data_IF_013570959830
#
_entry.id   IF_013570959830
#
_cell.length_a   1.000
_cell.length_b   1.000
_cell.length_c   1.000
_cell.angle_alpha   90.00
_cell.angle_beta   90.00
_cell.angle_gamma   90.00
#
_symmetry.space_group_name_H-M   'P 1'
#
loop_
_entity.id
_entity.type
_entity.pdbx_description
1 polymer ?
#
# COMPACT_ATOMS: atom_id res chain seq x y z
N UNK A 1 -19.96 3.53 36.57
CA UNK A 1 -19.26 4.72 35.65
C UNK A 1 -19.12 3.91 34.35
N UNK A 2 -19.85 4.67 33.27
CA UNK A 2 -18.73 4.39 31.88
C UNK A 2 -17.56 4.86 31.64
N UNK A 3 -16.67 3.95 31.40
CA UNK A 3 -15.37 4.46 31.33
C UNK A 3 -15.26 4.98 29.84
N UNK A 4 -15.38 6.30 29.63
CA UNK A 4 -15.31 6.92 28.22
C UNK A 4 -13.44 6.37 27.14
N UNK A 5 -13.80 5.77 26.72
CA UNK A 5 -12.73 5.37 25.39
C UNK A 5 -11.97 6.07 25.00
N UNK A 6 -10.73 7.04 25.52
CA UNK A 6 -10.57 8.10 25.21
C UNK A 6 -9.35 7.49 24.07
N UNK A 7 -10.22 7.91 22.82
CA UNK A 7 -9.05 7.76 21.58
C UNK A 7 -7.94 8.70 21.65
N UNK A 8 -6.52 7.89 20.87
CA UNK A 8 -5.19 9.20 20.88
C UNK A 8 -5.40 9.39 19.38
N UNK A 9 -5.40 10.10 19.17
CA UNK A 9 -5.73 10.51 17.75
C UNK A 9 -3.41 11.29 17.56
N UNK A 10 -2.65 10.51 16.80
CA UNK A 10 -1.51 10.41 16.14
C UNK A 10 -1.93 11.52 14.82
N UNK A 11 -1.38 12.41 14.28
CA UNK A 11 -1.32 12.78 12.91
C UNK A 11 -0.06 12.76 12.35
N UNK A 12 -0.02 12.07 11.49
CA UNK A 12 1.01 12.63 10.30
C UNK A 12 0.71 13.21 9.19
N UNK A 13 1.87 14.08 8.49
CA UNK A 13 2.22 14.70 7.43
C UNK A 13 3.37 14.61 6.79
N UNK A 14 3.64 15.09 5.30
CA UNK A 14 4.41 14.60 4.82
C UNK A 14 5.69 15.66 5.28
N UNK A 15 5.76 16.12 6.09
CA UNK A 15 6.68 16.48 7.06
C UNK A 15 6.98 16.28 8.66
N UNK A 16 5.93 15.17 8.26
CA UNK A 16 6.40 13.99 9.53
C UNK A 16 6.53 12.63 9.11
N UNK A 17 6.97 12.52 7.88
CA UNK A 17 7.79 10.81 7.66
C UNK A 17 6.69 10.34 6.89
N UNK A 18 5.60 11.00 5.98
CA UNK A 18 4.74 10.46 4.89
C UNK A 18 5.56 10.61 3.64
N UNK A 19 5.65 10.18 2.30
CA UNK A 19 6.23 11.00 0.79
C UNK A 19 5.16 11.88 0.64
N UNK A 20 3.40 11.22 0.72
CA UNK A 20 2.50 12.50 0.12
C UNK A 20 1.33 12.40 1.15
N UNK A 21 0.95 13.19 1.41
CA UNK A 21 -0.33 13.51 2.07
C UNK A 21 -1.57 12.50 1.53
N UNK A 22 -1.58 11.92 0.72
CA UNK A 22 -3.03 11.27 0.25
C UNK A 22 -2.80 9.99 0.27
N UNK A 23 -3.76 8.72 1.21
CA UNK A 23 -2.81 7.28 1.04
C UNK A 23 -4.25 7.14 0.61
N UNK A 24 -4.07 6.56 -0.63
CA UNK A 24 -5.16 5.75 -1.17
C UNK A 24 -5.77 4.09 -0.96
N UNK A 25 -4.88 3.37 0.09
CA UNK A 25 -4.52 2.04 0.77
C UNK A 25 -3.58 1.73 1.87
N UNK A 26 -4.41 1.26 2.70
CA UNK A 26 -3.71 0.82 4.13
C UNK A 26 -3.67 -0.70 4.14
N UNK A 27 -2.76 -1.80 4.42
CA UNK A 27 -2.95 -3.29 4.56
C UNK A 27 -1.90 -3.17 5.53
N UNK A 28 -2.11 -3.91 6.72
CA UNK A 28 -0.93 -4.11 7.62
C UNK A 28 -0.70 -5.70 7.35
N UNK A 29 0.89 -5.82 6.99
CA UNK A 29 1.38 -7.31 6.83
C UNK A 29 1.17 -8.24 8.29
N UNK A 30 0.76 -9.54 7.84
CA UNK A 30 1.58 -10.71 8.58
C UNK A 30 2.73 -10.90 9.70
N UNK A 31 3.85 -9.57 9.25
CA UNK A 31 4.85 -9.27 10.25
C UNK A 31 4.76 -7.96 11.05
N UNK A 32 3.26 -7.50 10.98
CA UNK A 32 3.04 -6.36 11.73
C UNK A 32 3.05 -4.78 11.34
N UNK A 33 3.73 -4.72 10.38
CA UNK A 33 3.90 -3.33 9.53
C UNK A 33 2.57 -2.91 8.76
N UNK A 34 2.38 -1.64 9.48
CA UNK A 34 1.17 -1.18 8.19
C UNK A 34 2.05 -0.66 6.67
N UNK A 35 1.33 -0.73 5.78
CA UNK A 35 1.80 -0.41 4.26
C UNK A 35 0.42 0.48 4.06
N UNK A 36 1.23 1.56 3.24
CA UNK A 36 0.22 2.47 2.94
C UNK A 36 0.97 2.82 1.40
N UNK A 37 -0.68 2.91 0.24
CA UNK A 37 -0.20 3.57 -0.60
C UNK A 37 -0.48 5.01 -1.15
N UNK A 38 -0.03 5.28 -1.45
CA UNK A 38 0.18 6.88 -1.57
C UNK A 38 0.50 6.92 -3.20
N UNK A 39 0.31 8.28 -3.76
CA UNK A 39 0.64 8.55 -5.35
C UNK A 39 2.46 9.35 -5.38
N UNK A 40 3.08 8.99 -4.43
CA UNK A 40 4.79 9.20 -4.48
C UNK A 40 5.33 8.32 -4.23
N UNK A 41 4.83 7.19 -3.63
CA UNK A 41 5.67 5.62 -3.60
C UNK A 41 4.47 4.86 -2.30
N UNK A 42 5.20 3.83 -1.63
CA UNK A 42 5.08 3.24 -0.56
C UNK A 42 5.27 3.61 0.67
N UNK A 43 4.45 3.81 1.62
CA UNK A 43 5.32 3.90 3.29
C UNK A 43 4.84 2.79 3.89
N UNK A 44 6.29 2.07 4.40
CA UNK A 44 5.87 1.11 5.64
C UNK A 44 5.79 1.54 7.16
N UNK A 45 4.88 1.61 7.95
CA UNK A 45 5.10 1.96 9.47
C UNK A 45 5.63 1.08 10.15
N UNK A 46 6.57 1.51 11.21
CA UNK A 46 6.96 0.14 12.18
C UNK A 46 6.03 0.47 13.89
N UNK A 47 5.26 1.26 13.83
CA UNK A 47 4.68 1.82 14.52
C UNK A 47 5.44 2.94 15.49
N UNK A 48 6.69 3.31 15.24
CA UNK A 48 7.33 5.04 15.07
C UNK A 48 8.06 5.70 14.39
N UNK A 49 8.42 5.14 12.98
CA UNK A 49 8.41 5.68 11.74
C UNK A 49 8.56 5.09 10.44
N UNK A 50 7.92 5.75 9.35
CA UNK A 50 7.92 5.50 8.05
C UNK A 50 9.41 5.13 7.36
N UNK A 51 9.06 4.30 6.82
CA UNK A 51 10.33 4.15 5.37
C UNK A 51 9.12 3.92 4.48
N UNK A 52 10.14 5.19 3.45
CA UNK A 52 9.43 5.21 2.01
C UNK A 52 10.30 4.56 0.92
N UNK A 53 9.61 3.96 -0.19
CA UNK A 53 9.78 2.90 -1.03
C UNK A 53 9.24 3.83 -2.34
N UNK A 54 10.28 3.59 -3.39
CA UNK A 54 9.64 5.01 -4.90
C UNK A 54 10.42 4.23 -5.91
N UNK A 55 10.28 4.65 -7.43
CA UNK A 55 11.46 4.15 -8.08
C UNK A 55 12.78 5.14 -8.17
N UNK A 56 12.71 5.96 -7.23
CA UNK A 56 14.14 6.47 -6.72
C UNK A 56 15.32 5.99 -6.45
N UNK A 57 15.06 4.76 -4.88
CA UNK A 57 15.46 4.66 -4.14
C UNK A 57 14.80 2.55 -3.83
N UNK A 58 14.27 2.30 -4.62
CA UNK A 58 13.56 0.55 -4.37
C UNK A 58 13.61 0.79 -6.31
N UNK A 59 14.77 -0.25 -6.68
CA UNK A 59 14.95 -1.59 -7.94
C UNK A 59 13.87 -2.11 -7.80
N UNK A 60 12.72 -2.29 -9.14
CA UNK A 60 11.79 -3.07 -9.15
C UNK A 60 10.37 -2.39 -9.07
N UNK A 61 10.76 -1.17 -8.81
CA UNK A 61 9.28 -0.27 -8.40
C UNK A 61 9.78 0.47 -10.03
N UNK A 62 8.59 0.45 -10.66
CA UNK A 62 8.75 1.45 -11.89
C UNK A 62 7.66 2.97 -11.88
N UNK A 63 7.44 2.54 -11.10
CA UNK A 63 5.83 3.70 -11.00
C UNK A 63 5.93 4.00 -9.26
N UNK A 64 5.70 5.15 -9.22
CA UNK A 64 5.30 5.81 -7.68
C UNK A 64 3.81 6.18 -7.31
N UNK A 65 2.92 5.56 -8.45
CA UNK A 65 1.58 6.18 -7.97
C UNK A 65 0.94 4.54 -7.97
N UNK A 66 0.45 4.63 -6.39
CA UNK A 66 0.29 3.54 -5.69
C UNK A 66 -1.53 3.70 -5.52
N UNK A 67 -2.39 2.65 -5.78
CA UNK A 67 -3.59 2.72 -5.23
C UNK A 67 -4.65 1.48 -4.84
N UNK A 68 -3.72 0.78 -4.59
CA UNK A 68 -4.05 -0.75 -3.84
C UNK A 68 -2.93 -1.40 -3.33
N UNK A 69 -3.22 -2.30 -2.25
CA UNK A 69 -2.39 -3.02 -1.37
C UNK A 69 -2.85 -4.67 -0.89
N UNK A 70 -2.23 -5.45 -1.47
CA UNK A 70 -2.73 -6.87 -1.02
C UNK A 70 -1.70 -7.90 -0.84
N UNK A 71 -1.82 -8.53 0.38
CA UNK A 71 -0.50 -9.36 0.99
C UNK A 71 -1.21 -10.83 0.31
N UNK A 72 -0.78 -11.91 -0.51
CA UNK A 72 -0.62 -13.05 -0.43
C UNK A 72 -0.63 -13.75 0.74
N UNK A 73 -1.32 -15.16 0.53
CA UNK A 73 -1.38 -15.83 2.18
C UNK A 73 0.40 -16.20 1.80
N UNK A 74 0.83 -16.04 1.34
CA UNK A 74 2.35 -16.59 1.03
C UNK A 74 3.43 -15.56 1.75
N UNK A 75 2.84 -14.45 1.60
CA UNK A 75 3.56 -13.32 2.31
C UNK A 75 4.10 -12.06 1.46
N UNK A 76 3.63 -12.50 0.11
CA UNK A 76 3.92 -11.76 -0.94
C UNK A 76 3.37 -10.53 -0.76
N UNK A 77 3.35 -8.94 -0.83
CA UNK A 77 2.96 -7.95 -0.70
C UNK A 77 2.54 -7.72 -2.33
N UNK A 78 1.79 -7.12 -2.60
CA UNK A 78 1.47 -6.66 -3.96
C UNK A 78 1.14 -5.45 -4.03
N UNK A 79 1.25 -3.96 -4.46
CA UNK A 79 0.93 -3.16 -4.68
C UNK A 79 0.77 -2.24 -6.21
N UNK A 80 -0.93 -2.62 -6.53
CA UNK A 80 -1.12 -2.08 -7.32
C UNK A 80 -0.83 -0.42 -8.06
N UNK A 81 -0.88 -0.40 -9.26
CA UNK A 81 0.15 1.08 -9.94
C UNK A 81 -1.95 1.61 -10.59
N UNK A 82 -1.89 3.25 -10.59
CA UNK A 82 -2.68 3.76 -11.50
C UNK A 82 -2.90 3.37 -12.55
N UNK A 83 -1.41 3.04 -13.56
CA UNK A 83 -1.45 3.34 -14.75
C UNK A 83 -1.23 1.60 -15.38
N UNK A 84 -1.78 0.50 -14.63
CA UNK A 84 -1.98 -0.75 -15.27
C UNK A 84 -0.58 -1.59 -14.96
N UNK A 85 -0.12 -1.97 -13.82
CA UNK A 85 1.17 -2.41 -13.16
C UNK A 85 0.86 -2.60 -11.87
N UNK A 86 2.01 -3.58 -11.41
CA UNK A 86 2.06 -4.00 -9.92
C UNK A 86 3.81 -4.12 -9.35
N UNK A 87 3.99 -3.39 -8.35
CA UNK A 87 4.99 -3.95 -7.67
C UNK A 87 4.50 -4.82 -6.63
N UNK A 88 5.95 -5.72 -6.95
CA UNK A 88 5.25 -7.15 -6.31
C UNK A 88 6.52 -7.07 -4.82
N UNK A 89 6.42 -6.76 -3.74
CA UNK A 89 7.58 -7.36 -2.74
C UNK A 89 7.87 -8.77 -2.25
N UNK A 90 8.72 -9.48 -2.32
CA UNK A 90 9.03 -11.29 -2.22
C UNK A 90 10.16 -10.80 -1.39
N UNK A 91 10.45 -11.00 -0.12
CA UNK A 91 12.09 -12.05 0.50
C UNK A 91 12.88 -10.14 0.77
N UNK A 92 11.96 -9.11 1.14
CA UNK A 92 12.62 -7.66 0.99
C UNK A 92 12.77 -7.22 -0.62
N UNK A 93 12.53 -7.37 -1.53
CA UNK A 93 13.25 -6.94 -2.67
C UNK A 93 11.57 -6.82 -3.30
N UNK A 94 11.39 -5.47 -4.37
CA UNK A 94 10.58 -5.68 -5.00
C UNK A 94 10.75 -5.81 -6.51
N UNK A 95 9.61 -6.52 -6.93
CA UNK A 95 9.54 -7.00 -8.77
C UNK A 95 8.55 -6.17 -9.54
N UNK A 96 9.44 -5.35 -10.13
CA UNK A 96 8.04 -5.12 -11.25
C UNK A 96 7.77 -6.07 -12.21
N UNK A 97 5.78 -6.32 -12.09
CA UNK A 97 4.96 -7.10 -12.14
C UNK A 97 4.06 -6.62 -13.31
N UNK A 98 3.65 -7.23 -14.83
CA UNK A 98 3.12 -6.80 -15.10
C UNK A 98 1.47 -7.21 -14.75
N UNK A 99 0.52 -6.63 -15.67
CA UNK A 99 -0.71 -7.07 -15.34
C UNK A 99 -1.20 -8.94 -15.31
N UNK A 100 -0.56 -9.14 -16.75
CA UNK A 100 -1.45 -10.30 -16.90
C UNK A 100 -0.41 -11.53 -16.10
N UNK A 101 0.24 -11.19 -15.22
CA UNK A 101 1.46 -11.72 -14.50
C UNK A 101 0.03 -11.52 -12.84
N UNK A 102 -0.41 -10.66 -12.45
CA UNK A 102 -1.12 -10.54 -11.41
C UNK A 102 -2.66 -10.76 -11.66
N UNK A 103 -3.28 -11.10 -12.93
CA UNK A 103 -4.42 -12.10 -13.33
C UNK A 103 -4.13 -13.33 -13.03
N UNK A 104 -3.20 -14.09 -13.70
CA UNK A 104 -2.68 -15.26 -13.10
C UNK A 104 -2.37 -15.70 -11.66
N UNK A 105 -2.02 -14.57 -10.69
CA UNK A 105 -2.59 -15.09 -9.20
C UNK A 105 -3.52 -14.70 -8.58
N UNK A 106 -4.46 -14.25 -9.38
CA UNK A 106 -5.91 -13.96 -8.67
C UNK A 106 -6.27 -12.97 -7.96
N UNK A 107 -5.04 -11.92 -8.11
CA UNK A 107 -4.71 -10.84 -7.10
C UNK A 107 -5.65 -9.83 -8.06
N UNK A 108 -5.69 -9.96 -9.18
CA UNK A 108 -6.23 -8.76 -9.56
C UNK A 108 -7.90 -8.57 -9.46
N UNK A 109 -8.42 -9.57 -9.63
CA UNK A 109 -10.06 -9.35 -8.99
C UNK A 109 -10.24 -8.89 -7.02
N UNK A 110 -9.34 -8.92 -6.28
CA UNK A 110 -9.11 -8.28 -5.24
C UNK A 110 -8.86 -6.66 -5.44
N UNK A 111 -7.88 -6.41 -6.28
CA UNK A 111 -7.68 -4.91 -6.41
C UNK A 111 -8.55 -4.14 -7.53
N UNK A 112 -9.53 -5.25 -8.06
CA UNK A 112 -11.04 -4.56 -8.95
C UNK A 112 -11.87 -4.21 -7.69
N UNK A 113 -11.72 -4.88 -7.11
CA UNK A 113 -12.85 -5.27 -5.65
C UNK A 113 -12.48 -3.72 -4.97
N UNK A 114 -11.32 -3.70 -4.11
CA UNK A 114 -10.81 -2.48 -3.67
C UNK A 114 -11.23 -1.30 -4.42
N UNK A 115 -10.91 -1.34 -5.81
CA UNK A 115 -10.97 -0.03 -6.42
C UNK A 115 -12.52 0.46 -6.67
N UNK A 116 -13.12 -0.67 -7.36
CA UNK A 116 -14.99 -0.67 -6.92
C UNK A 116 -15.29 -0.08 -5.59
N UNK A 117 -14.60 -0.79 -4.64
CA UNK A 117 -15.31 -0.10 -3.49
C UNK A 117 -14.90 1.41 -3.26
N UNK A 118 -13.26 1.81 -3.01
CA UNK A 118 -12.94 2.81 -3.10
C UNK A 118 -13.77 3.99 -3.94
N UNK A 119 -14.28 3.85 -4.93
CA UNK A 119 -15.23 4.65 -5.96
C UNK A 119 -16.50 4.82 -5.56
N UNK A 120 -16.89 3.35 -4.97
CA UNK A 120 -18.81 3.31 -5.16
C UNK A 120 -18.75 3.95 -3.91
N UNK A 121 -17.83 5.12 -3.04
CA UNK A 121 -18.36 6.34 -2.10
C UNK A 121 -18.61 7.70 -3.00
N UNK A 122 -18.41 7.34 -3.91
CA UNK A 122 -18.26 8.44 -4.84
C UNK A 122 -19.55 8.05 -5.78
N UNK A 123 -20.35 7.61 -5.26
CA UNK A 123 -21.90 7.84 -6.09
C UNK A 123 -23.25 7.03 -5.60
#
# INVERSE_FOLDING_TARGET
MAAQAQYRLDHWTADTGLPQNSVYAITQTRDGYLWLATLDGLARFDGVRFTVFNKSNSPGIINNRFISLFETAGGDLWAGTEESGAARLRGGRFEHSRVSSVCASGVLNTFQYQRNFYNGVES
#
